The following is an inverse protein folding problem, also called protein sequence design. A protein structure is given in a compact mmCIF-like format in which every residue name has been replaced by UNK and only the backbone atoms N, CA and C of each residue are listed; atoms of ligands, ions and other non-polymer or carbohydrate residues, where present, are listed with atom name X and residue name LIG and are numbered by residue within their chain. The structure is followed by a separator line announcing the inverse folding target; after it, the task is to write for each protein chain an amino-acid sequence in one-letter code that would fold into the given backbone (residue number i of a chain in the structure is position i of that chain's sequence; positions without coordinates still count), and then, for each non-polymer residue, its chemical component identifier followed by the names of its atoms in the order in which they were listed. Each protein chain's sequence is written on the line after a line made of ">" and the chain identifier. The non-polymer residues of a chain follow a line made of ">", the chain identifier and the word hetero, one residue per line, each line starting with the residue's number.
data_IF_632339672319
#
_entry.id   IF_632339672319
#
_cell.length_a   1.000
_cell.length_b   1.000
_cell.length_c   1.000
_cell.angle_alpha   90.00
_cell.angle_beta   90.00
_cell.angle_gamma   90.00
#
_symmetry.space_group_name_H-M   'P 1'
#
loop_
_entity.id
_entity.type
_entity.pdbx_description
1 polymer ?
#
# COMPACT_ATOMS: atom_id res chain seq x y z
N UNK A 1 -6.97 20.81 -3.06
CA UNK A 1 -6.08 19.89 -2.77
C UNK A 1 -6.62 18.64 -3.64
N UNK A 2 -5.28 17.62 -3.85
CA UNK A 2 -5.60 16.83 -4.75
C UNK A 2 -6.66 15.68 -4.04
N UNK A 3 -7.40 15.48 -4.45
CA UNK A 3 -8.30 14.17 -3.54
C UNK A 3 -8.09 12.83 -3.84
N UNK A 4 -7.66 12.25 -2.67
CA UNK A 4 -6.94 11.05 -2.47
C UNK A 4 -8.27 10.10 -2.84
N UNK A 5 -7.71 9.43 -4.09
CA UNK A 5 -9.00 8.07 -4.67
C UNK A 5 -8.89 7.21 -3.50
N UNK A 6 -9.77 6.89 -2.64
CA UNK A 6 -9.97 5.52 -1.87
C UNK A 6 -11.44 4.87 -1.82
N UNK A 7 -11.41 4.32 -1.77
CA UNK A 7 -12.83 2.96 -1.64
C UNK A 7 -13.02 1.72 -1.28
N UNK A 8 -14.04 1.74 -0.12
CA UNK A 8 -13.89 0.48 0.57
C UNK A 8 -14.42 -1.03 0.28
N UNK A 9 -13.63 -1.65 1.05
CA UNK A 9 -13.82 -3.08 0.88
C UNK A 9 -14.27 -4.01 2.12
N UNK A 10 -14.83 -4.78 1.80
CA UNK A 10 -14.98 -6.04 2.42
C UNK A 10 -13.68 -6.54 3.28
N UNK A 11 -14.23 -6.80 4.75
CA UNK A 11 -13.07 -7.74 5.15
C UNK A 11 -14.14 -9.61 6.17
N UNK A 12 -13.26 -10.58 6.56
CA UNK A 12 -14.14 -11.11 6.87
C UNK A 12 -15.18 -11.39 8.20
N UNK A 13 -14.39 -9.89 8.77
CA UNK A 13 -15.31 -8.95 9.99
C UNK A 13 -15.81 -8.33 9.70
N UNK A 14 -17.32 -8.76 10.16
CA UNK A 14 -18.55 -7.21 9.33
C UNK A 14 -18.03 -5.90 9.77
N UNK A 15 -17.76 -5.82 11.04
CA UNK A 15 -17.42 -4.46 11.36
C UNK A 15 -16.21 -3.89 10.68
N UNK A 16 -15.09 -4.36 10.47
CA UNK A 16 -14.26 -3.63 9.76
C UNK A 16 -14.25 -3.89 8.30
N UNK A 17 -14.06 -2.75 7.66
CA UNK A 17 -13.71 -1.94 6.51
C UNK A 17 -12.24 -1.74 6.24
N UNK A 18 -11.61 -2.24 5.07
CA UNK A 18 -10.38 -2.10 4.68
C UNK A 18 -10.95 -0.78 3.20
N UNK A 19 -10.24 0.33 3.79
CA UNK A 19 -10.25 1.74 2.64
C UNK A 19 -8.63 1.49 1.75
N UNK A 20 -8.84 1.64 0.81
CA UNK A 20 -7.82 1.52 -0.51
C UNK A 20 -7.22 2.38 -0.12
N UNK A 21 -5.55 2.97 -0.47
CA UNK A 21 -5.57 3.73 -0.49
C UNK A 21 -3.91 3.61 -1.30
N UNK A 22 -3.78 4.77 -1.57
CA UNK A 22 -2.23 4.60 -2.50
C UNK A 22 -1.13 3.67 -1.27
N UNK A 23 -0.25 3.00 -2.00
CA UNK A 23 0.72 2.42 -1.00
C UNK A 23 1.74 3.52 -0.74
N UNK A 24 2.36 3.11 0.76
CA UNK A 24 2.97 4.28 1.06
C UNK A 24 2.88 6.23 1.21
N UNK A 25 1.32 6.41 1.48
CA UNK A 25 0.94 7.32 1.70
C UNK A 25 0.89 7.86 2.87
N UNK A 26 0.61 6.85 3.72
CA UNK A 26 0.86 7.10 5.18
C UNK A 26 2.55 6.69 5.95
N UNK A 27 2.98 7.44 7.15
CA UNK A 27 4.10 7.47 7.72
C UNK A 27 4.57 6.55 8.05
N UNK A 28 3.64 5.25 8.64
CA UNK A 28 4.02 4.13 9.41
C UNK A 28 2.85 2.75 9.01
N UNK A 29 2.95 1.76 9.78
CA UNK A 29 1.95 0.76 9.78
C UNK A 29 1.35 0.57 11.29
N UNK A 30 0.56 0.42 11.36
CA UNK A 30 0.23 0.07 12.34
C UNK A 30 -1.26 0.53 13.02
N UNK A 31 -1.27 0.37 14.52
CA UNK A 31 -2.07 0.90 14.80
C UNK A 31 -1.98 2.94 15.23
N UNK A 32 -3.12 3.28 15.27
CA UNK A 32 -3.21 4.78 14.54
C UNK A 32 -3.66 5.33 16.22
N UNK A 33 -2.47 6.24 16.89
CA UNK A 33 -2.63 6.84 18.36
C UNK A 33 -3.65 8.23 18.14
N UNK A 34 -3.31 8.90 16.90
CA UNK A 34 -3.66 10.00 16.41
C UNK A 34 -3.73 10.55 14.98
N UNK A 35 -4.97 10.93 14.69
CA UNK A 35 -5.21 10.97 13.26
C UNK A 35 -5.92 12.61 13.02
N UNK A 36 -5.83 12.90 11.66
CA UNK A 36 -6.81 14.20 11.86
C UNK A 36 -8.08 14.78 11.98
N UNK A 37 -8.74 15.78 11.98
CA UNK A 37 -9.77 16.33 13.89
C UNK A 37 -10.90 15.76 13.14
N UNK A 38 -11.59 15.59 11.84
CA UNK A 38 -12.69 15.33 11.64
C UNK A 38 -12.65 13.35 11.81
N UNK A 39 -11.51 12.69 11.91
CA UNK A 39 -11.26 11.32 12.00
C UNK A 39 -11.19 11.06 13.26
N UNK A 40 -10.23 11.76 14.08
CA UNK A 40 -10.12 11.79 15.43
C UNK A 40 -11.22 12.14 15.86
N UNK A 41 -11.88 12.77 15.80
CA UNK A 41 -13.43 13.03 16.25
C UNK A 41 -14.38 11.76 16.74
N UNK A 42 -14.16 10.68 15.47
CA UNK A 42 -14.87 9.24 15.40
C UNK A 42 -14.58 8.76 15.92
N UNK A 43 -13.15 8.47 16.29
CA UNK A 43 -12.59 7.93 17.50
C UNK A 43 -13.09 8.12 18.96
N UNK A 44 -12.72 9.89 19.04
CA UNK A 44 -13.17 10.11 20.01
C UNK A 44 -14.24 9.81 20.69
N UNK A 45 -15.13 9.98 19.74
CA UNK A 45 -16.85 9.77 20.02
C UNK A 45 -16.93 8.37 20.11
N UNK A 46 -16.72 7.39 20.00
CA UNK A 46 -16.70 5.98 20.03
C UNK A 46 -17.27 5.15 18.51
N UNK A 47 -17.89 6.18 17.80
CA UNK A 47 -17.93 5.77 16.55
C UNK A 47 -17.25 4.33 15.77
N UNK A 48 -15.86 4.94 15.95
CA UNK A 48 -14.65 4.00 15.48
C UNK A 48 -13.68 3.63 16.52
N UNK A 49 -13.98 2.53 17.11
CA UNK A 49 -13.23 1.83 18.16
C UNK A 49 -11.66 1.81 17.95
N UNK A 50 -11.71 1.57 16.55
CA UNK A 50 -9.72 1.34 16.02
C UNK A 50 -9.45 2.03 15.13
N UNK A 51 -8.76 2.39 14.29
CA UNK A 51 -7.95 2.88 13.00
C UNK A 51 -6.81 2.30 13.55
N UNK A 52 -6.43 1.60 12.00
CA UNK A 52 -5.21 0.85 11.76
C UNK A 52 -4.74 1.11 10.27
N UNK A 53 -3.41 1.28 9.73
CA UNK A 53 -2.92 1.24 8.55
C UNK A 53 -2.45 -0.23 8.25
N UNK A 54 -2.13 -0.86 7.56
CA UNK A 54 -1.56 -1.59 6.40
C UNK A 54 -1.08 -1.70 5.13
N UNK A 55 -0.34 -2.00 4.90
CA UNK A 55 0.09 -2.28 3.24
C UNK A 55 -0.99 -1.52 2.25
N UNK A 56 -1.24 -0.76 2.13
CA UNK A 56 -1.93 -0.14 0.86
C UNK A 56 -3.54 -0.28 0.96
N UNK A 57 -3.65 0.60 3.06
CA UNK A 57 -5.19 0.37 3.58
C UNK A 57 -5.06 1.03 4.75
N UNK A 58 -6.07 1.35 4.88
CA UNK A 58 -6.75 1.83 6.38
C UNK A 58 -7.51 0.79 6.70
N UNK A 59 -7.14 0.04 7.71
CA UNK A 59 -8.81 -0.44 8.16
C UNK A 59 -8.97 0.47 9.42
N UNK A 60 -10.45 0.30 9.52
CA UNK A 60 -11.64 1.11 10.57
C UNK A 60 -12.55 0.18 11.08
N UNK A 61 -12.42 -0.04 12.36
CA UNK A 61 -13.35 -0.91 12.94
C UNK A 61 -14.45 -0.19 13.59
N UNK A 62 -15.83 -0.95 13.69
CA UNK A 62 -16.91 0.01 14.42
C UNK A 62 -16.23 0.25 15.82
N UNK A 63 -17.24 1.05 16.01
CA UNK A 63 -17.46 1.11 17.82
C UNK A 63 -19.08 0.03 17.98
N UNK A 64 -19.02 -0.28 19.27
CA UNK A 64 -19.93 -0.97 19.86
C UNK A 64 -21.09 -0.17 19.32
N UNK A 65 -22.58 -0.66 18.83
CA UNK A 65 -23.79 -0.31 18.40
C UNK A 65 -23.93 0.82 17.28
N UNK A 66 -22.89 0.75 16.55
CA UNK A 66 -22.65 1.69 15.31
C UNK A 66 -22.87 0.41 14.01
N UNK A 67 -23.14 1.10 12.74
CA UNK A 67 -23.29 0.21 11.84
C UNK A 67 -23.09 0.82 10.39
N UNK A 68 -22.61 0.46 9.55
CA UNK A 68 -21.92 0.76 8.14
C UNK A 68 -22.69 1.19 7.33
N UNK A 69 -23.81 1.12 7.28
CA UNK A 69 -24.98 1.39 6.54
C UNK A 69 -25.33 2.91 7.21
N UNK A 70 -25.08 3.48 8.02
CA UNK A 70 -25.14 4.62 9.07
C UNK A 70 -24.15 5.17 8.72
N UNK A 71 -23.25 5.05 9.13
CA UNK A 71 -21.60 5.75 9.43
C UNK A 71 -21.04 5.74 8.52
N UNK A 72 -21.05 4.94 7.53
CA UNK A 72 -20.20 4.36 6.37
C UNK A 72 -19.91 5.75 5.64
N UNK A 73 -20.52 6.67 5.27
CA UNK A 73 -20.32 7.59 4.05
C UNK A 73 -19.92 9.00 5.17
N UNK A 74 -20.11 9.19 6.77
CA UNK A 74 -19.20 10.02 7.45
C UNK A 74 -18.36 9.37 7.57
N UNK A 75 -17.72 8.63 8.10
CA UNK A 75 -16.35 7.47 7.86
C UNK A 75 -15.66 7.98 6.82
N UNK A 76 -15.96 7.81 5.78
CA UNK A 76 -15.49 7.89 4.30
C UNK A 76 -14.94 9.52 3.86
N UNK A 77 -16.28 10.65 4.10
CA UNK A 77 -15.39 11.83 4.09
C UNK A 77 -14.68 12.67 5.27
N UNK A 78 -14.44 11.68 6.50
CA UNK A 78 -13.55 12.25 7.46
C UNK A 78 -12.14 11.67 7.40
N UNK A 79 -11.85 10.19 6.60
CA UNK A 79 -11.48 9.32 5.78
C UNK A 79 -10.51 10.12 5.25
N UNK A 80 -11.14 10.64 3.59
CA UNK A 80 -10.59 11.48 2.45
C UNK A 80 -9.94 12.89 2.59
N UNK A 81 -10.80 13.37 4.20
CA UNK A 81 -10.06 15.01 4.55
C UNK A 81 -9.18 14.35 5.33
N UNK A 82 -9.13 13.26 6.13
CA UNK A 82 -7.86 13.19 7.03
C UNK A 82 -6.30 12.71 6.09
N UNK A 83 -6.73 12.14 4.93
CA UNK A 83 -5.71 11.57 4.07
C UNK A 83 -5.06 12.77 3.11
N UNK A 84 -5.75 13.94 3.65
CA UNK A 84 -5.31 15.09 2.65
C UNK A 84 -4.04 15.58 3.64
N UNK A 85 -4.03 15.02 4.82
CA UNK A 85 -2.82 15.58 5.65
C UNK A 85 -2.33 14.60 6.25
N UNK A 86 -1.27 13.82 5.28
CA UNK A 86 -0.73 12.32 5.84
C UNK A 86 0.58 12.95 6.79
N UNK A 87 0.76 13.66 7.32
CA UNK A 87 1.97 14.08 8.05
C UNK A 87 1.30 14.57 9.45
N UNK A 88 0.17 14.57 9.41
CA UNK A 88 -0.58 14.49 10.90
C UNK A 88 -0.77 13.56 11.42
N UNK A 89 -0.94 11.99 10.53
CA UNK A 89 -0.67 11.13 11.40
C UNK A 89 0.02 10.56 12.50
N UNK A 90 -0.76 9.58 12.96
CA UNK A 90 0.65 9.75 14.45
C UNK A 90 0.52 8.19 14.22
N UNK A 91 1.30 6.87 14.13
CA UNK A 91 0.75 5.79 15.34
C UNK A 91 1.24 5.58 16.13
N UNK A 92 0.30 4.46 16.67
CA UNK A 92 0.74 3.69 18.45
C UNK A 92 2.43 3.71 18.70
N UNK A 93 2.68 3.92 20.00
CA UNK A 93 3.79 2.89 19.97
C UNK A 93 4.02 1.39 19.72
N UNK A 94 3.09 1.02 18.97
CA UNK A 94 3.37 -0.58 18.60
C UNK A 94 3.05 -0.07 17.03
N UNK A 95 3.39 1.23 16.35
CA UNK A 95 3.37 1.13 14.76
C UNK A 95 5.01 0.99 14.74
N UNK A 96 4.94 0.77 13.50
CA UNK A 96 5.87 0.41 12.49
C UNK A 96 6.23 1.97 12.07
N UNK A 97 7.29 2.87 11.98
CA UNK A 97 7.59 3.42 10.47
C UNK A 97 7.44 3.06 9.60
N UNK A 98 7.49 3.42 8.52
CA UNK A 98 7.23 2.85 6.98
C UNK A 98 7.51 3.92 5.94
N UNK A 99 8.08 4.34 5.51
CA UNK A 99 8.60 5.33 4.91
C UNK A 99 8.25 4.80 3.20
N UNK A 100 8.04 5.79 2.23
CA UNK A 100 7.84 5.97 0.73
C UNK A 100 8.79 4.27 0.09
N UNK A 101 10.04 3.79 0.78
CA UNK A 101 10.69 2.65 0.11
C UNK A 101 10.25 1.97 0.91
N UNK A 102 9.91 1.75 2.12
CA UNK A 102 9.50 0.46 2.34
C UNK A 102 8.03 -0.27 1.63
N UNK A 103 7.16 0.88 1.26
CA UNK A 103 6.10 0.67 0.59
C UNK A 103 6.44 0.30 -0.42
N UNK A 104 7.30 0.95 -1.12
CA UNK A 104 7.50 0.57 -2.71
C UNK A 104 8.42 -1.17 -2.88
N UNK A 105 9.48 -1.48 -1.53
CA UNK A 105 9.60 -2.67 -1.60
C UNK A 105 8.71 -3.88 -1.49
N UNK A 106 7.77 -3.31 -0.55
CA UNK A 106 6.48 -4.43 -0.10
C UNK A 106 5.63 -4.45 -1.10
N UNK A 107 5.43 -3.67 -2.46
CA UNK A 107 4.77 -3.34 -3.30
C UNK A 107 5.43 -4.98 -4.60
N UNK A 108 6.40 -4.42 -4.90
CA UNK A 108 7.60 -4.88 -5.80
C UNK A 108 7.87 -6.40 -5.52
N UNK A 109 7.87 -6.68 -4.31
CA UNK A 109 7.65 -8.39 -3.65
C UNK A 109 6.76 -8.83 -3.95
N UNK A 110 5.33 -8.30 -3.63
CA UNK A 110 3.88 -8.55 -4.11
C UNK A 110 4.07 -8.75 -5.77
N UNK A 111 4.26 -8.11 -6.25
CA UNK A 111 4.62 -7.64 -7.39
C UNK A 111 5.30 -8.92 -8.57
N UNK A 112 6.45 -9.11 -8.22
CA UNK A 112 7.20 -10.27 -8.15
C UNK A 112 6.66 -11.76 -7.66
N UNK A 113 6.38 -12.23 -6.96
CA UNK A 113 5.91 -12.89 -6.13
C UNK A 113 4.23 -13.48 -6.67
N UNK A 114 3.61 -12.12 -7.68
CA UNK A 114 2.07 -12.52 -7.70
C UNK A 114 2.24 -13.38 -9.57
N UNK A 115 1.61 -12.49 -9.86
CA UNK A 115 0.76 -13.16 -11.31
C UNK A 115 2.23 -13.15 -12.10
N UNK A 116 2.88 -12.19 -12.31
CA UNK A 116 3.95 -11.83 -13.11
C UNK A 116 5.74 -12.74 -12.64
N UNK A 117 5.77 -13.04 -11.86
CA UNK A 117 6.45 -13.79 -11.01
C UNK A 117 6.24 -15.41 -11.50
N UNK A 118 4.77 -15.34 -11.28
CA UNK A 118 4.59 -16.95 -11.63
C UNK A 118 4.46 -17.18 -12.81
N UNK A 119 4.69 -15.66 -13.98
CA UNK A 119 4.81 -16.22 -15.10
C UNK A 119 6.00 -16.05 -15.82
N UNK A 120 7.26 -15.51 -15.16
CA UNK A 120 8.83 -15.41 -15.44
C UNK A 120 8.81 -17.02 -15.30
N UNK A 121 8.52 -18.03 -13.63
CA UNK A 121 8.75 -18.95 -13.32
C UNK A 121 8.33 -20.18 -14.11
N UNK A 122 7.30 -19.90 -15.00
CA UNK A 122 6.82 -20.74 -15.72
C UNK A 122 7.54 -20.96 -16.72
N UNK A 123 8.30 -20.18 -17.39
CA UNK A 123 9.26 -19.93 -18.19
C UNK A 123 10.90 -20.43 -17.85
N UNK A 124 11.16 -21.23 -16.82
CA UNK A 124 12.02 -21.62 -15.80
C UNK A 124 13.03 -19.85 -15.66
N UNK A 125 12.41 -18.83 -15.16
CA UNK A 125 13.32 -17.91 -15.07
C UNK A 125 12.75 -17.23 -13.61
N UNK A 126 13.31 -16.55 -13.05
CA UNK A 126 12.63 -15.71 -11.90
C UNK A 126 13.24 -14.38 -12.03
N UNK A 127 12.69 -13.75 -11.09
CA UNK A 127 12.62 -12.07 -10.73
C UNK A 127 12.59 -11.74 -9.53
N UNK A 128 13.80 -11.38 -9.00
CA UNK A 128 14.04 -11.10 -7.78
C UNK A 128 14.57 -9.27 -7.41
N UNK A 129 14.05 -9.11 -6.24
CA UNK A 129 14.14 -7.39 -5.85
C UNK A 129 15.57 -7.56 -5.16
N UNK A 130 16.44 -6.91 -5.25
CA UNK A 130 17.33 -6.73 -4.58
C UNK A 130 17.00 -5.73 -3.31
N UNK A 131 16.86 -4.52 -4.21
CA UNK A 131 17.06 -3.28 -2.91
C UNK A 131 15.87 -2.46 -3.23
N UNK A 132 15.88 -1.61 -2.73
CA UNK A 132 15.24 0.03 -2.58
C UNK A 132 15.36 0.86 -1.88
N UNK A 133 15.62 2.37 -2.55
CA UNK A 133 16.28 3.49 -2.00
C UNK A 133 15.94 4.41 -3.06
N UNK A 134 15.78 5.30 -2.14
CA UNK A 134 15.33 6.66 -2.81
C UNK A 134 14.38 6.26 -4.02
N UNK A 135 13.61 5.99 -3.79
CA UNK A 135 12.16 5.40 -4.84
C UNK A 135 12.97 4.76 -6.35
N UNK A 136 14.06 4.18 -6.06
CA UNK A 136 15.07 3.34 -7.17
C UNK A 136 14.49 2.00 -6.75
N UNK A 137 14.00 1.23 -7.21
CA UNK A 137 13.95 -0.57 -7.06
C UNK A 137 15.14 -1.25 -8.00
N UNK A 138 15.94 -1.54 -7.45
CA UNK A 138 16.70 -3.22 -8.29
C UNK A 138 16.66 -4.45 -7.99
N UNK A 139 16.46 -4.75 -9.13
CA UNK A 139 15.87 -5.89 -9.68
C UNK A 139 16.42 -6.84 -10.25
N UNK A 140 16.74 -8.16 -10.15
CA UNK A 140 17.90 -9.13 -10.97
C UNK A 140 16.39 -9.88 -11.58
N UNK A 141 16.75 -10.47 -13.02
CA UNK A 141 16.46 -11.47 -13.90
C UNK A 141 17.18 -12.96 -13.75
N UNK A 142 16.83 -14.06 -13.34
CA UNK A 142 17.77 -14.89 -13.35
C UNK A 142 17.25 -15.90 -14.18
N UNK A 143 17.77 -17.25 -13.99
CA UNK A 143 17.36 -18.29 -15.29
C UNK A 143 17.16 -17.81 -16.49
N UNK A 144 16.21 -18.44 -17.25
CA UNK A 144 16.08 -18.80 -18.74
C UNK A 144 15.62 -17.24 -19.43
N UNK A 145 15.70 -16.36 -18.38
CA UNK A 145 14.96 -15.13 -18.90
C UNK A 145 16.70 -13.85 -19.21
N UNK A 146 17.86 -14.48 -18.48
CA UNK A 146 18.25 -13.53 -17.94
C UNK A 146 19.25 -13.67 -19.73
N UNK A 147 19.12 -14.66 -20.41
CA UNK A 147 19.66 -14.98 -21.89
C UNK A 147 19.05 -14.41 -22.74
N UNK A 148 17.54 -13.81 -22.99
CA UNK A 148 16.76 -13.44 -23.47
C UNK A 148 16.18 -12.26 -23.69
N UNK A 149 17.46 -11.06 -24.48
CA UNK A 149 16.53 -10.18 -24.49
C UNK A 149 15.13 -9.06 -24.44
N UNK A 150 14.86 -9.90 -25.51
CA UNK A 150 13.31 -9.62 -25.87
C UNK A 150 12.02 -10.01 -24.65
N UNK A 151 12.33 -10.59 -23.96
CA UNK A 151 11.33 -11.22 -22.49
C UNK A 151 12.23 -10.15 -21.70
N UNK A 152 13.05 -10.33 -21.28
CA UNK A 152 13.76 -9.11 -20.51
C UNK A 152 13.32 -7.86 -20.61
N UNK A 153 13.74 -7.35 -21.61
CA UNK A 153 12.52 -5.84 -21.82
C UNK A 153 10.94 -5.77 -21.44
N UNK A 154 10.19 -6.66 -21.84
CA UNK A 154 9.30 -7.02 -22.00
C UNK A 154 9.01 -6.90 -20.34
N UNK A 155 9.33 -8.02 -19.51
CA UNK A 155 9.46 -8.10 -17.95
C UNK A 155 9.77 -7.04 -17.34
N UNK A 156 10.43 -6.40 -17.59
CA UNK A 156 11.56 -5.20 -16.64
C UNK A 156 9.93 -4.22 -17.13
N UNK A 157 9.56 -4.03 -18.48
CA UNK A 157 8.61 -2.79 -18.64
C UNK A 157 7.51 -3.08 -17.74
N UNK A 158 7.09 -4.28 -18.08
CA UNK A 158 6.01 -5.01 -17.20
C UNK A 158 5.68 -4.69 -16.05
N UNK A 159 6.82 -4.74 -14.80
CA UNK A 159 7.32 -4.79 -13.63
C UNK A 159 7.07 -3.14 -13.62
N UNK A 160 8.13 -2.61 -14.20
CA UNK A 160 7.81 -1.21 -13.88
C UNK A 160 6.19 -0.32 -14.39
N UNK A 161 5.70 -0.92 -14.92
CA UNK A 161 3.97 -0.30 -15.33
C UNK A 161 3.37 -0.70 -14.06
N UNK A 162 3.14 -2.13 -13.85
CA UNK A 162 2.88 -2.21 -12.51
C UNK A 162 3.36 -1.60 -11.43
N UNK A 163 4.46 -1.25 -10.85
CA UNK A 163 4.73 -0.58 -9.78
C UNK A 163 4.22 0.70 -9.77
N UNK A 164 4.43 1.50 -10.80
CA UNK A 164 4.05 2.75 -10.98
C UNK A 164 2.51 3.09 -10.74
N UNK A 165 1.95 1.89 -11.26
CA UNK A 165 0.65 2.32 -10.80
C UNK A 165 -0.20 2.44 -9.48
N UNK A 166 0.72 1.40 -8.69
CA UNK A 166 0.92 1.28 -6.86
C UNK A 166 1.28 2.50 -6.05
N UNK A 167 2.71 2.78 -6.77
CA UNK A 167 3.26 3.51 -6.02
C UNK A 167 4.13 4.58 -7.25
N UNK A 168 3.22 5.97 -7.44
CA UNK A 168 3.55 7.11 -8.29
C UNK A 168 4.62 7.91 -8.14
N UNK A 169 5.52 7.44 -7.34
CA UNK A 169 6.48 8.15 -6.79
C UNK A 169 7.59 7.38 -7.13
N UNK A 170 7.58 6.36 -7.40
CA UNK A 170 9.04 5.75 -8.30
C UNK A 170 9.41 6.33 -9.06
N UNK A 171 10.68 6.52 -9.05
CA UNK A 171 11.48 6.95 -9.80
C UNK A 171 12.19 6.09 -10.85
N UNK A 172 12.71 5.02 -10.57
CA UNK A 172 13.08 4.43 -11.62
C UNK A 172 13.50 2.60 -11.15
N UNK A 173 12.79 1.72 -11.87
CA UNK A 173 13.44 0.29 -11.81
C UNK A 173 14.77 0.29 -12.79
N UNK A 174 15.92 -0.10 -11.89
CA UNK A 174 16.74 -0.16 -12.08
C UNK A 174 17.54 -2.02 -12.50
N UNK A 175 18.18 -2.55 -13.57
CA UNK A 175 18.61 -4.00 -13.74
C UNK A 175 19.37 -4.08 -12.63
N UNK A 176 20.36 -5.01 -11.99
CA UNK A 176 21.39 -5.22 -11.23
C UNK A 176 21.53 -7.08 -11.86
N UNK A 177 23.09 -6.36 -12.73
CA UNK A 177 23.80 -8.02 -13.04
C UNK A 177 24.34 -8.75 -11.55
N UNK A 178 24.17 -10.05 -11.52
CA UNK A 178 24.90 -10.48 -9.92
C UNK A 178 26.33 -10.80 -10.92
#
# INVERSE_FOLDING_TARGET
>A
MPVVPTHPTTTPDPDVLRWVVPDGLLPFTGEVAHAPALLQKLMDDGTLRSVRVDGGGVLTLLGAGHDWRTEGARVRSALVDALGAPTSWKGASTAHASGPDDALEAAARQIADGSLGTFVNSHGGALVVHSVRDGVVEIAMEGACDHCPAAEITMHARFEHLLRRRCPWLVEVRRVDE
#
